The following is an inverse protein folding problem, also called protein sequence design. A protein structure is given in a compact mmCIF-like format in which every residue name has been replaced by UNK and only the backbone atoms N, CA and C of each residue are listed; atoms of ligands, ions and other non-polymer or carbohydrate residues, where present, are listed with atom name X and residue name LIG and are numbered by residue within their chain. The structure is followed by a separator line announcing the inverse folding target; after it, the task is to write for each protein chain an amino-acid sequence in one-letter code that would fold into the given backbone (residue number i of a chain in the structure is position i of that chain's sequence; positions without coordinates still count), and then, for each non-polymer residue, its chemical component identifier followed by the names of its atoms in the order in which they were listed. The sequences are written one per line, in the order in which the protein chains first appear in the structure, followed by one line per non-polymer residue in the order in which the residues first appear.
data_IF_746757164599
#
_entry.id   IF_746757164599
#
_cell.length_a   1.000
_cell.length_b   1.000
_cell.length_c   1.000
_cell.angle_alpha   90.00
_cell.angle_beta   90.00
_cell.angle_gamma   90.00
#
_symmetry.space_group_name_H-M   'P 1'
#
loop_
_entity.id
_entity.type
_entity.pdbx_description
1 polymer ?
#
# COMPACT_ATOMS: atom_id res chain seq x y z
N UNK A 1 -3.35 -24.25 14.22
CA UNK A 1 -4.28 -23.26 13.72
C UNK A 1 -4.34 -22.23 14.31
N UNK A 2 -3.96 -20.83 13.31
CA UNK A 2 -4.25 -19.55 13.66
C UNK A 2 -5.77 -19.36 13.81
N UNK A 3 -6.06 -18.93 14.90
CA UNK A 3 -7.72 -18.11 15.02
C UNK A 3 -7.57 -17.04 14.07
N UNK A 4 -8.48 -17.24 13.39
CA UNK A 4 -9.05 -15.99 12.65
C UNK A 4 -9.20 -15.09 13.30
N UNK A 5 -8.77 -13.92 13.03
CA UNK A 5 -8.22 -12.35 14.21
C UNK A 5 -9.70 -11.75 13.75
N UNK A 6 -10.79 -11.18 14.71
CA UNK A 6 -12.05 -10.14 14.24
C UNK A 6 -11.61 -9.07 13.19
N UNK A 7 -12.68 -9.18 12.10
CA UNK A 7 -12.39 -7.98 11.20
C UNK A 7 -12.19 -6.69 11.78
N UNK A 8 -11.21 -6.10 11.48
CA UNK A 8 -11.43 -4.85 11.87
C UNK A 8 -10.49 -4.07 11.50
N UNK A 9 -11.00 -3.08 10.90
CA UNK A 9 -10.82 -1.88 10.43
C UNK A 9 -10.20 -0.60 10.43
N UNK A 10 -8.95 -0.37 10.37
CA UNK A 10 -8.47 1.06 10.97
C UNK A 10 -9.30 2.23 10.58
N UNK A 11 -10.07 2.62 9.02
CA UNK A 11 -10.55 3.90 8.70
C UNK A 11 -11.70 4.46 9.48
N UNK A 12 -12.35 4.06 10.52
CA UNK A 12 -13.37 4.45 10.59
C UNK A 12 -12.70 5.26 12.02
N UNK A 13 -11.51 5.05 12.40
CA UNK A 13 -10.79 5.63 13.27
C UNK A 13 -10.50 7.08 12.72
N UNK A 14 -9.90 6.95 11.45
CA UNK A 14 -9.63 8.56 10.96
C UNK A 14 -10.52 9.34 11.51
N UNK A 15 -11.43 9.50 10.99
CA UNK A 15 -12.54 10.50 11.18
C UNK A 15 -12.95 10.62 12.58
N UNK A 16 -12.61 9.81 13.57
CA UNK A 16 -12.49 10.12 15.21
C UNK A 16 -11.76 11.35 15.55
N UNK A 17 -12.67 12.58 15.89
CA UNK A 17 -11.78 13.60 15.95
C UNK A 17 -10.50 13.71 17.42
N UNK A 18 -10.21 15.35 17.55
CA UNK A 18 -9.51 14.89 18.58
C UNK A 18 -9.46 14.31 20.17
N UNK A 19 -11.04 13.93 20.38
CA UNK A 19 -11.66 13.51 21.45
C UNK A 19 -10.91 12.11 21.82
N UNK A 20 -10.54 11.61 21.21
CA UNK A 20 -9.87 10.20 21.19
C UNK A 20 -8.64 10.22 21.88
N UNK A 21 -8.93 9.59 23.14
CA UNK A 21 -7.30 9.29 23.91
C UNK A 21 -6.29 8.71 23.74
N UNK A 22 -5.47 9.69 23.29
CA UNK A 22 -3.89 9.56 22.45
C UNK A 22 -2.99 9.18 23.83
N UNK A 23 -3.94 8.80 25.36
CA UNK A 23 -3.16 8.22 26.10
C UNK A 23 -2.05 7.32 26.04
N UNK A 24 -1.00 7.47 26.25
CA UNK A 24 0.47 6.27 25.61
C UNK A 24 0.19 5.51 27.03
N UNK A 25 -0.85 4.57 26.91
CA UNK A 25 -0.83 3.63 27.45
C UNK A 25 0.49 2.44 27.89
N UNK A 26 0.96 2.40 28.78
CA UNK A 26 2.41 1.83 28.99
C UNK A 26 3.72 2.33 28.12
N UNK A 27 4.82 2.79 29.52
CA UNK A 27 5.89 3.09 29.33
C UNK A 27 6.79 1.58 29.09
N UNK A 28 7.02 1.04 28.46
CA UNK A 28 7.69 -0.86 28.47
C UNK A 28 9.10 -0.03 27.37
N UNK A 29 10.17 0.41 28.07
CA UNK A 29 11.24 0.55 27.00
C UNK A 29 11.52 -0.52 25.90
N UNK A 30 10.93 -0.36 24.70
CA UNK A 30 10.72 -1.67 24.18
C UNK A 30 11.93 -1.58 22.99
N UNK A 31 13.15 -0.50 22.83
CA UNK A 31 14.51 -0.30 22.35
C UNK A 31 15.22 0.02 23.37
N UNK A 32 16.72 -0.27 23.00
CA UNK A 32 18.10 -0.11 23.91
C UNK A 32 18.54 -1.31 24.79
N UNK A 33 19.08 -0.64 25.27
CA UNK A 33 20.20 -2.05 25.96
C UNK A 33 18.90 -2.59 27.15
N UNK A 34 18.60 -4.26 27.20
CA UNK A 34 17.45 -4.53 27.94
C UNK A 34 16.47 -4.45 27.79
N UNK A 35 16.51 -3.73 26.49
CA UNK A 35 14.47 -3.84 25.92
C UNK A 35 14.09 -4.96 25.07
N UNK A 36 12.65 -5.24 25.39
CA UNK A 36 11.83 -6.47 24.85
C UNK A 36 12.31 -6.58 23.61
N UNK A 37 12.76 -5.76 22.69
CA UNK A 37 12.84 -6.48 21.52
C UNK A 37 14.51 -6.79 21.35
N UNK A 38 15.60 -6.63 22.59
CA UNK A 38 16.60 -7.50 22.38
C UNK A 38 16.75 -8.51 22.66
N UNK A 39 15.70 -8.79 23.70
CA UNK A 39 15.53 -10.52 24.06
C UNK A 39 14.87 -11.49 22.85
N UNK A 40 14.87 -11.60 21.92
CA UNK A 40 14.53 -13.10 20.97
C UNK A 40 15.71 -13.93 20.92
N UNK A 41 16.18 -13.78 21.63
CA UNK A 41 17.23 -14.87 21.58
C UNK A 41 17.47 -15.96 23.11
N UNK A 42 17.06 -15.61 23.91
CA UNK A 42 17.25 -15.83 25.33
C UNK A 42 15.87 -17.51 25.73
N UNK A 43 16.00 -18.04 24.40
CA UNK A 43 14.48 -18.93 24.88
C UNK A 43 15.19 -20.43 24.62
N UNK A 44 16.67 -20.44 24.79
CA UNK A 44 17.37 -22.13 24.31
C UNK A 44 18.92 -21.97 24.95
N UNK A 45 18.77 -22.70 26.23
CA UNK A 45 20.04 -22.92 26.44
C UNK A 45 20.99 -22.48 27.22
N UNK A 46 20.94 -22.20 29.10
CA UNK A 46 21.52 -22.14 29.53
C UNK A 46 23.42 -22.62 29.48
N UNK A 47 24.10 -21.86 29.56
CA UNK A 47 25.81 -22.48 30.13
C UNK A 47 26.52 -21.35 30.37
N UNK A 48 26.66 -21.32 31.75
CA UNK A 48 27.30 -19.90 32.67
C UNK A 48 28.48 -19.95 32.42
N UNK A 49 29.02 -18.74 32.16
CA UNK A 49 30.54 -18.74 32.59
C UNK A 49 30.75 -16.70 33.06
N UNK A 50 31.40 -16.89 33.95
CA UNK A 50 31.58 -15.11 34.40
C UNK A 50 32.44 -14.29 32.79
N UNK A 51 32.24 -12.89 33.91
CA UNK A 51 33.45 -11.78 33.36
C UNK A 51 34.36 -11.59 32.42
N UNK A 52 33.98 -10.66 31.95
CA UNK A 52 35.05 -9.20 32.00
C UNK A 52 34.66 -7.98 31.11
N UNK A 53 35.09 -7.05 31.49
CA UNK A 53 34.95 -5.41 31.37
C UNK A 53 35.50 -5.13 30.12
N UNK A 54 34.75 -3.50 29.54
CA UNK A 54 34.80 -3.07 28.47
C UNK A 54 36.08 -3.03 27.77
N UNK A 55 35.60 -2.92 26.17
CA UNK A 55 36.65 -2.54 25.11
C UNK A 55 35.99 -1.39 24.10
N UNK A 56 36.65 -0.28 24.56
CA UNK A 56 36.17 0.78 23.62
C UNK A 56 36.50 0.44 21.83
N UNK A 57 35.73 0.86 21.15
CA UNK A 57 35.37 0.60 19.75
C UNK A 57 35.04 1.98 19.14
N UNK A 58 36.14 2.98 19.22
CA UNK A 58 36.12 3.95 18.35
C UNK A 58 35.45 3.67 16.72
N UNK A 59 34.35 4.06 16.63
CA UNK A 59 33.74 4.19 15.57
C UNK A 59 33.54 5.26 14.60
N UNK A 60 34.05 5.40 13.23
CA UNK A 60 34.63 6.14 12.26
C UNK A 60 32.98 7.10 11.68
N UNK A 61 33.24 7.97 12.13
CA UNK A 61 32.25 9.03 11.93
C UNK A 61 32.75 10.21 11.04
N UNK A 62 33.41 9.97 9.86
CA UNK A 62 34.14 11.17 9.13
C UNK A 62 33.68 11.01 7.72
N UNK A 63 32.86 10.53 7.46
CA UNK A 63 32.65 10.24 6.18
C UNK A 63 31.40 10.88 5.37
N UNK A 64 30.44 11.44 6.12
CA UNK A 64 28.87 11.81 5.69
C UNK A 64 28.91 13.21 5.25
N UNK A 65 29.83 14.07 5.38
CA UNK A 65 29.49 15.43 5.50
C UNK A 65 30.24 15.71 4.22
N UNK A 66 30.93 15.22 3.45
CA UNK A 66 31.56 15.17 1.99
C UNK A 66 30.74 15.21 0.70
N UNK A 67 29.32 14.29 0.43
CA UNK A 67 28.72 14.61 -0.78
C UNK A 67 27.22 14.92 -0.12
N UNK A 68 27.35 16.27 0.07
CA UNK A 68 26.23 17.61 -0.01
C UNK A 68 26.41 19.34 -0.48
N UNK A 69 27.96 19.06 -0.94
CA UNK A 69 28.81 20.22 -1.69
C UNK A 69 28.99 19.80 -3.29
N UNK A 70 28.75 19.10 -4.01
CA UNK A 70 28.69 19.24 -5.25
C UNK A 70 27.43 18.95 -6.27
N UNK A 71 26.35 19.85 -5.85
CA UNK A 71 25.44 19.94 -6.80
C UNK A 71 24.78 20.91 -6.68
N UNK A 72 25.68 22.07 -6.59
CA UNK A 72 25.11 23.46 -7.32
C UNK A 72 26.08 24.07 -8.21
N UNK A 73 26.07 23.41 -9.28
CA UNK A 73 26.58 24.24 -10.48
C UNK A 73 25.64 23.84 -11.77
N UNK A 74 24.44 24.42 -12.21
CA UNK A 74 23.86 24.27 -13.66
C UNK A 74 23.47 25.24 -14.02
N UNK A 75 24.01 26.22 -14.89
CA UNK A 75 23.88 27.50 -15.45
C UNK A 75 23.22 27.71 -16.27
N UNK A 76 22.05 29.07 -16.29
CA UNK A 76 21.24 29.35 -16.26
C UNK A 76 21.19 30.04 -17.94
N UNK A 77 19.60 29.83 -17.82
CA UNK A 77 19.39 30.04 -19.82
C UNK A 77 19.28 28.85 -20.58
N UNK A 78 17.46 28.54 -20.30
CA UNK A 78 17.25 28.32 -21.76
C UNK A 78 15.93 29.02 -21.49
N UNK A 79 14.83 29.91 -22.23
CA UNK A 79 13.89 30.45 -22.23
C UNK A 79 12.85 29.53 -22.95
N UNK A 80 11.84 28.88 -22.39
CA UNK A 80 11.06 27.67 -22.68
C UNK A 80 9.65 28.68 -23.14
N UNK A 81 9.04 28.50 -23.98
CA UNK A 81 7.81 29.29 -24.48
C UNK A 81 6.65 29.13 -23.26
N UNK A 82 6.05 30.24 -23.11
CA UNK A 82 4.64 29.98 -21.99
C UNK A 82 3.63 29.34 -22.96
N UNK A 83 3.74 28.04 -22.85
CA UNK A 83 2.45 26.93 -22.98
C UNK A 83 1.21 27.22 -22.36
N UNK A 84 0.41 28.20 -22.01
CA UNK A 84 -1.12 28.28 -21.76
C UNK A 84 -1.17 26.82 -20.87
N UNK A 85 -1.88 26.73 -19.72
CA UNK A 85 -2.45 24.73 -19.26
C UNK A 85 -3.31 25.25 -19.16
N UNK A 86 -4.33 25.13 -20.46
CA UNK A 86 -4.90 24.60 -20.66
C UNK A 86 -5.09 23.06 -20.38
N UNK A 87 -4.41 22.68 -19.33
CA UNK A 87 -5.08 21.08 -19.13
C UNK A 87 -6.15 21.47 -17.47
N UNK A 88 -7.12 20.21 -17.62
CA UNK A 88 -7.62 20.07 -16.33
C UNK A 88 -6.89 18.96 -15.55
N UNK A 89 -6.78 20.40 -14.45
CA UNK A 89 -6.21 19.76 -13.39
C UNK A 89 -6.33 18.68 -12.41
N UNK A 90 -5.37 17.85 -12.46
CA UNK A 90 -6.03 16.25 -12.12
C UNK A 90 -5.98 16.79 -10.47
N UNK A 91 -7.29 16.46 -9.99
CA UNK A 91 -7.48 16.34 -8.82
C UNK A 91 -6.91 15.44 -7.90
N UNK A 92 -6.02 16.04 -6.77
CA UNK A 92 -5.67 15.15 -5.62
C UNK A 92 -5.82 15.54 -4.43
N UNK A 93 -7.47 14.43 -3.79
CA UNK A 93 -8.33 14.91 -2.52
C UNK A 93 -7.30 14.52 -1.61
N UNK A 94 -7.08 13.56 -1.45
CA UNK A 94 -6.12 12.61 -0.76
C UNK A 94 -4.77 13.05 -0.13
N UNK A 95 -4.70 12.90 0.74
CA UNK A 95 -2.87 13.38 1.15
C UNK A 95 -2.29 12.38 1.65
N UNK A 96 -0.71 11.89 1.71
CA UNK A 96 -0.15 10.96 1.59
C UNK A 96 -0.62 9.72 2.62
N UNK A 97 -1.04 10.49 3.97
CA UNK A 97 -1.34 9.65 5.33
C UNK A 97 -2.64 8.85 4.54
N UNK A 98 -3.58 9.86 3.84
CA UNK A 98 -4.97 9.53 3.66
C UNK A 98 -4.66 7.98 2.64
N UNK A 99 -4.10 8.27 1.52
CA UNK A 99 -3.75 7.05 0.31
C UNK A 99 -2.74 6.07 1.63
N UNK A 100 -1.93 6.23 2.10
CA UNK A 100 -1.19 5.28 2.72
C UNK A 100 -2.47 4.41 3.17
N UNK A 101 -3.03 4.74 4.28
CA UNK A 101 -4.77 4.13 4.74
C UNK A 101 -4.92 3.81 3.99
N UNK A 102 -5.82 3.91 3.13
CA UNK A 102 -6.30 3.39 2.04
C UNK A 102 -5.99 2.30 1.67
N UNK A 103 -4.59 2.37 1.19
CA UNK A 103 -3.68 1.35 0.59
C UNK A 103 -3.44 0.33 1.05
N UNK A 104 -2.92 0.26 2.20
CA UNK A 104 -2.49 -0.40 3.37
C UNK A 104 -3.72 -1.59 3.42
N UNK A 105 -5.32 -0.88 3.97
CA UNK A 105 -6.59 -1.59 3.65
C UNK A 105 -6.65 -2.27 2.68
N UNK A 106 -6.85 -1.65 1.43
CA UNK A 106 -7.26 -2.08 0.50
C UNK A 106 -5.91 -3.77 -0.08
N UNK A 107 -4.77 -3.42 0.08
CA UNK A 107 -3.31 -4.85 -0.49
C UNK A 107 -3.83 -5.21 0.61
N UNK A 108 -3.90 -5.57 1.76
CA UNK A 108 -4.49 -6.35 2.74
C UNK A 108 -5.29 -7.71 2.25
N UNK A 109 -6.89 -6.78 2.38
CA UNK A 109 -8.11 -7.45 1.92
C UNK A 109 -7.59 -8.34 0.20
N UNK A 110 -6.82 -7.87 -0.86
CA UNK A 110 -6.74 -7.89 -1.81
C UNK A 110 -5.74 -9.50 -1.91
N UNK A 111 -4.82 -8.68 -1.08
CA UNK A 111 -3.39 -10.57 -0.52
C UNK A 111 -4.49 -11.43 0.20
N UNK A 112 -5.34 -11.53 1.13
CA UNK A 112 -5.97 -12.32 1.83
C UNK A 112 -6.74 -13.21 0.88
N UNK A 113 -7.92 -12.28 0.43
CA UNK A 113 -8.71 -12.94 -0.39
C UNK A 113 -7.89 -14.05 -1.97
N UNK A 114 -6.89 -13.57 -2.31
CA UNK A 114 -6.36 -14.25 -3.17
C UNK A 114 -5.70 -15.17 -2.57
N UNK A 115 -4.71 -15.50 -1.54
CA UNK A 115 -4.44 -15.93 -1.01
C UNK A 115 -5.09 -17.20 -0.33
N UNK A 116 -6.55 -16.80 -0.17
CA UNK A 116 -7.69 -17.21 0.22
C UNK A 116 -8.45 -18.42 -1.28
N UNK A 117 -8.56 -17.79 -2.63
CA UNK A 117 -9.02 -18.22 -3.69
C UNK A 117 -8.18 -19.20 -4.35
N UNK A 118 -6.63 -18.85 -4.01
CA UNK A 118 -5.49 -19.81 -4.55
C UNK A 118 -5.39 -21.12 -3.63
N UNK A 119 -5.98 -21.23 -2.20
CA UNK A 119 -5.93 -22.31 -2.11
C UNK A 119 -6.71 -23.12 -1.86
N UNK A 120 -8.14 -22.54 -2.10
CA UNK A 120 -9.20 -22.80 -2.91
C UNK A 120 -9.34 -24.08 -4.29
N UNK A 121 -8.37 -23.60 -4.91
CA UNK A 121 -7.74 -23.80 -6.22
C UNK A 121 -6.84 -24.93 -6.03
N UNK A 122 -6.15 -25.07 -5.53
CA UNK A 122 -5.02 -25.95 -4.45
C UNK A 122 -5.37 -27.20 -4.29
N UNK A 123 -6.50 -27.21 -3.30
CA UNK A 123 -7.69 -28.58 -2.63
C UNK A 123 -8.42 -28.72 -3.52
N UNK A 124 -8.62 -28.28 -4.57
CA UNK A 124 -9.44 -28.58 -6.32
C UNK A 124 -8.66 -29.14 -6.85
N UNK A 125 -7.71 -29.57 -6.87
CA UNK A 125 -6.33 -29.93 -8.03
C UNK A 125 -6.29 -29.21 -8.93
N UNK A 126 -5.85 -27.70 -9.22
CA UNK A 126 -6.03 -27.31 -10.31
C UNK A 126 -5.19 -26.46 -9.98
N UNK A 127 -4.25 -26.15 -8.87
CA UNK A 127 -2.89 -25.62 -9.07
C UNK A 127 -2.09 -26.60 -9.70
N UNK A 128 -1.43 -26.36 -10.80
CA UNK A 128 -0.46 -26.97 -11.42
C UNK A 128 0.89 -26.83 -10.90
N UNK A 129 1.91 -27.63 -10.66
CA UNK A 129 2.78 -27.77 -9.48
C UNK A 129 3.96 -26.92 -10.91
N UNK A 130 4.92 -27.17 -12.13
CA UNK A 130 4.99 -26.50 -12.62
C UNK A 130 5.07 -24.90 -12.95
N UNK A 131 3.85 -24.49 -12.94
CA UNK A 131 3.59 -23.13 -13.25
C UNK A 131 3.56 -22.61 -11.95
N UNK A 132 3.50 -23.21 -11.00
CA UNK A 132 3.50 -22.82 -9.14
C UNK A 132 5.56 -22.72 -8.70
N UNK A 133 6.18 -23.94 -9.48
CA UNK A 133 7.45 -23.69 -9.16
C UNK A 133 8.34 -22.50 -9.73
N UNK A 134 7.55 -22.43 -11.69
CA UNK A 134 7.76 -20.85 -11.60
C UNK A 134 8.34 -19.60 -11.28
N UNK A 135 6.60 -19.28 -10.40
CA UNK A 135 6.77 -18.45 -9.51
C UNK A 135 7.85 -18.56 -8.02
N UNK A 136 7.36 -19.62 -7.49
CA UNK A 136 8.57 -19.78 -6.36
C UNK A 136 9.86 -19.54 -6.38
N UNK A 137 10.51 -19.91 -7.89
CA UNK A 137 11.64 -20.04 -8.44
C UNK A 137 11.98 -18.30 -8.20
N UNK A 138 11.41 -17.52 -9.50
CA UNK A 138 11.30 -16.32 -9.74
C UNK A 138 11.39 -15.46 -8.10
N UNK A 139 10.73 -15.98 -7.01
CA UNK A 139 10.22 -15.72 -5.72
C UNK A 139 11.80 -15.24 -5.02
N UNK A 140 12.54 -16.57 -5.55
CA UNK A 140 13.88 -17.28 -4.37
C UNK A 140 14.44 -15.70 -4.62
N UNK A 141 14.73 -16.48 -6.42
CA UNK A 141 15.81 -15.52 -7.17
C UNK A 141 16.02 -14.24 -7.07
N UNK A 142 15.11 -13.63 -6.50
CA UNK A 142 14.67 -12.29 -5.67
C UNK A 142 15.03 -12.00 -4.55
N UNK A 143 15.92 -13.13 -3.89
CA UNK A 143 16.61 -13.15 -2.52
C UNK A 143 15.57 -13.02 -1.26
N UNK A 144 13.79 -13.67 -1.71
CA UNK A 144 12.63 -13.22 -0.74
C UNK A 144 12.59 -14.41 -0.26
N UNK A 145 11.96 -14.31 1.08
CA UNK A 145 11.97 -15.22 2.19
C UNK A 145 11.19 -16.41 1.96
N UNK A 146 10.94 -17.62 2.15
CA UNK A 146 9.97 -18.89 1.77
C UNK A 146 8.55 -17.87 2.78
N UNK A 147 7.04 -18.12 1.69
CA UNK A 147 6.09 -17.36 2.33
C UNK A 147 5.17 -19.06 3.19
N UNK A 148 4.57 -18.32 4.15
CA UNK A 148 3.22 -19.56 4.44
C UNK A 148 2.23 -19.15 3.21
N UNK A 149 1.69 -20.56 3.23
CA UNK A 149 0.90 -20.36 2.06
C UNK A 149 1.22 -19.78 0.53
N UNK A 150 0.12 -19.43 0.68
CA UNK A 150 -0.17 -18.56 -0.82
C UNK A 150 0.30 -17.09 -0.89
N UNK A 151 1.00 -16.50 1.22
CA UNK A 151 0.79 -15.05 0.85
C UNK A 151 2.72 -14.72 0.45
N UNK A 152 2.39 -14.44 -1.09
CA UNK A 152 3.27 -13.42 -1.78
C UNK A 152 3.02 -12.10 -1.82
N UNK A 153 3.50 -11.27 -1.87
CA UNK A 153 2.84 -9.80 -2.47
C UNK A 153 2.21 -9.99 -3.63
N UNK A 154 1.05 -9.01 -3.34
CA UNK A 154 0.03 -8.45 -4.22
C UNK A 154 0.48 -9.13 -5.99
N UNK A 155 1.47 -8.55 -6.28
CA UNK A 155 1.96 -8.48 -8.06
C UNK A 155 2.04 -10.33 -7.98
N UNK A 156 3.15 -10.69 -7.11
CA UNK A 156 3.17 -12.23 -7.59
C UNK A 156 1.68 -13.00 -7.53
N UNK A 157 0.94 -12.53 -6.33
CA UNK A 157 0.00 -13.09 -6.38
C UNK A 157 -1.18 -13.46 -7.61
N UNK A 158 -1.33 -12.31 -8.14
CA UNK A 158 -1.77 -11.81 -9.67
C UNK A 158 -0.56 -12.44 -10.76
N UNK A 159 0.36 -12.55 -10.76
CA UNK A 159 0.76 -13.72 -11.63
C UNK A 159 0.97 -15.02 -11.50
N UNK A 160 0.64 -15.55 -10.54
CA UNK A 160 -0.12 -16.73 -10.01
C UNK A 160 -1.37 -17.41 -10.61
N UNK A 161 -1.57 -15.84 -10.36
CA UNK A 161 -3.43 -16.52 -10.73
C UNK A 161 -3.48 -16.45 -12.38
N UNK A 162 -2.48 -15.44 -12.90
CA UNK A 162 -2.13 -15.76 -14.29
C UNK A 162 -1.88 -16.82 -14.78
N UNK A 163 -0.85 -16.90 -14.41
CA UNK A 163 -0.06 -19.04 -14.96
C UNK A 163 -1.28 -19.31 -15.26
N UNK A 164 -1.92 -19.57 -14.34
CA UNK A 164 -3.18 -20.52 -14.11
C UNK A 164 -4.42 -20.45 -14.81
N UNK A 165 -4.73 -19.67 -15.94
CA UNK A 165 -5.78 -18.84 -16.36
C UNK A 165 -6.88 -19.77 -17.11
N UNK A 166 -6.26 -20.86 -17.81
CA UNK A 166 -6.77 -22.52 -18.30
C UNK A 166 -7.16 -23.34 -17.52
N UNK A 167 -6.52 -23.43 -16.10
CA UNK A 167 -7.16 -24.25 -15.10
C UNK A 167 -8.38 -23.71 -13.77
N UNK A 168 -7.58 -22.49 -13.21
CA UNK A 168 -8.57 -22.48 -12.26
C UNK A 168 -9.86 -21.87 -12.85
N UNK A 169 -11.01 -21.83 -12.12
CA UNK A 169 -12.23 -21.63 -12.29
C UNK A 169 -13.00 -19.99 -11.89
N UNK A 170 -13.29 -19.45 -12.42
CA UNK A 170 -13.15 -17.79 -12.64
C UNK A 170 -15.05 -17.96 -12.48
N UNK A 171 -15.23 -16.57 -11.45
CA UNK A 171 -16.93 -16.27 -11.62
C UNK A 171 -17.45 -14.87 -12.33
N UNK A 172 -18.58 -14.41 -12.33
CA UNK A 172 -19.27 -13.71 -12.68
C UNK A 172 -19.12 -12.82 -14.09
N UNK A 173 -19.63 -11.93 -14.35
CA UNK A 173 -19.28 -11.55 -16.30
C UNK A 173 -18.53 -12.25 -16.90
N UNK A 174 -17.37 -12.39 -16.30
CA UNK A 174 -16.00 -12.52 -17.86
C UNK A 174 -15.88 -13.88 -17.51
N UNK A 175 -16.22 -14.85 -16.58
CA UNK A 175 -15.69 -15.90 -16.24
C UNK A 175 -15.59 -16.43 -17.40
N UNK A 176 -15.90 -16.80 -18.66
CA UNK A 176 -16.03 -17.33 -19.82
C UNK A 176 -14.79 -16.83 -21.28
N UNK A 177 -14.65 -15.44 -20.64
CA UNK A 177 -13.52 -14.65 -21.65
C UNK A 177 -12.16 -14.86 -20.93
N UNK A 178 -11.26 -15.76 -21.09
CA UNK A 178 -9.97 -15.70 -21.26
C UNK A 178 -9.02 -14.39 -21.33
N UNK A 179 -9.51 -13.56 -22.31
CA UNK A 179 -8.92 -12.46 -23.08
C UNK A 179 -9.48 -11.29 -21.95
N UNK A 180 -10.23 -10.95 -21.51
CA UNK A 180 -11.08 -10.33 -20.34
C UNK A 180 -10.39 -10.62 -19.16
N UNK A 181 -10.40 -11.95 -18.65
CA UNK A 181 -9.95 -12.52 -17.30
C UNK A 181 -8.12 -11.90 -17.42
N UNK A 182 -7.76 -12.03 -18.42
CA UNK A 182 -5.71 -11.97 -18.70
C UNK A 182 -5.66 -10.33 -18.94
N UNK A 183 -6.85 -9.35 -18.98
CA UNK A 183 -6.74 -7.94 -19.27
C UNK A 183 -6.73 -7.34 -18.26
N UNK A 184 -7.99 -7.68 -16.96
CA UNK A 184 -8.26 -7.14 -15.47
C UNK A 184 -7.01 -7.75 -14.26
N UNK A 185 -6.38 -9.33 -15.29
CA UNK A 185 -5.06 -9.94 -14.11
C UNK A 185 -3.78 -8.32 -14.42
N UNK A 186 -3.49 -8.47 -15.88
CA UNK A 186 -2.55 -7.21 -16.29
C UNK A 186 -3.04 -5.80 -15.45
N UNK A 187 -4.18 -5.96 -15.65
CA UNK A 187 -4.67 -4.11 -15.05
C UNK A 187 -4.27 -4.24 -13.34
N UNK A 188 -4.68 -5.19 -12.84
CA UNK A 188 -4.74 -5.45 -11.17
C UNK A 188 -3.09 -5.66 -11.18
N UNK A 189 -1.95 -6.42 -11.73
CA UNK A 189 -0.33 -6.09 -11.43
C UNK A 189 0.23 -5.24 -11.90
N UNK A 190 -0.75 -3.94 -12.79
CA UNK A 190 -0.45 -2.55 -12.62
C UNK A 190 -0.72 -1.74 -11.61
N UNK A 191 -2.01 -2.26 -10.84
CA UNK A 191 -2.25 -1.27 -9.75
C UNK A 191 -1.56 -1.66 -8.54
N UNK A 192 -1.10 -2.97 -8.30
CA UNK A 192 -0.45 -3.41 -7.50
C UNK A 192 1.07 -2.92 -7.36
N UNK A 193 1.55 -2.44 -8.48
CA UNK A 193 3.14 -1.67 -8.67
C UNK A 193 2.56 -0.24 -8.45
N UNK A 194 2.08 -0.26 -8.48
CA UNK A 194 1.23 1.40 -8.10
C UNK A 194 1.01 1.89 -6.61
N UNK A 195 0.19 0.70 -6.06
CA UNK A 195 0.17 1.01 -4.76
C UNK A 195 1.13 0.65 -4.10
N UNK A 196 2.60 0.04 -3.80
CA UNK A 196 3.16 -0.29 -3.13
C UNK A 196 4.17 1.08 -3.01
N UNK A 197 3.53 2.02 -3.67
CA UNK A 197 4.74 3.41 -3.37
C UNK A 197 4.01 4.16 -2.28
N UNK A 198 3.55 4.07 -1.40
CA UNK A 198 3.12 4.65 -0.22
C UNK A 198 2.69 5.99 0.08
N UNK A 199 3.89 6.39 -0.54
CA UNK A 199 4.51 8.41 -0.37
C UNK A 199 4.15 8.69 -1.10
N UNK A 200 3.60 8.35 -2.76
CA UNK A 200 3.38 9.44 -3.23
C UNK A 200 1.97 9.27 -3.81
N UNK A 201 1.59 10.83 -3.78
CA UNK A 201 -0.23 11.10 -4.10
C UNK A 201 -0.55 10.48 -5.69
N UNK A 202 -1.44 9.98 -5.40
CA UNK A 202 -2.36 9.38 -6.70
C UNK A 202 -3.09 10.57 -6.94
N UNK A 203 -3.48 10.68 -8.28
CA UNK A 203 -4.78 11.63 -8.59
C UNK A 203 -6.17 10.23 -8.17
N UNK A 204 -7.55 11.49 -7.79
CA UNK A 204 -8.88 10.49 -7.27
C UNK A 204 -9.04 9.93 -8.70
N UNK A 205 -8.82 10.13 -9.69
CA UNK A 205 -9.19 9.16 -11.13
C UNK A 205 -8.89 8.06 -11.05
N UNK A 206 -7.28 7.82 -10.71
CA UNK A 206 -6.64 6.73 -10.50
C UNK A 206 -6.63 5.76 -9.36
N UNK A 207 -7.29 6.21 -8.01
CA UNK A 207 -7.73 5.39 -7.12
C UNK A 207 -8.93 5.03 -7.60
N UNK A 208 -9.73 5.66 -7.70
CA UNK A 208 -11.34 5.27 -8.15
C UNK A 208 -11.08 4.33 -9.34
N UNK A 209 -10.28 4.13 -10.12
CA UNK A 209 -9.84 2.99 -11.08
C UNK A 209 -9.56 2.08 -10.08
N UNK A 210 -8.24 2.12 -9.17
CA UNK A 210 -7.72 1.15 -8.62
C UNK A 210 -8.96 0.12 -7.74
N UNK A 211 -9.95 1.17 -6.97
CA UNK A 211 -10.91 0.79 -6.24
C UNK A 211 -12.00 -0.27 -7.66
N UNK A 212 -12.09 0.33 -8.78
CA UNK A 212 -12.96 -0.83 -9.44
C UNK A 212 -12.87 -1.99 -9.97
N UNK A 213 -10.96 -1.54 -10.25
CA UNK A 213 -10.56 -2.91 -10.79
C UNK A 213 -10.84 -3.80 -9.64
N UNK A 214 -10.56 -3.49 -8.30
CA UNK A 214 -9.96 -4.12 -7.20
C UNK A 214 -11.51 -4.90 -7.03
N UNK A 215 -12.98 -4.25 -6.97
CA UNK A 215 -13.82 -4.96 -7.09
C UNK A 215 -14.05 -5.78 -8.15
N UNK A 216 -13.82 -5.54 -9.52
CA UNK A 216 -14.22 -6.49 -10.30
C UNK A 216 -13.10 -7.60 -10.14
N UNK A 217 -11.85 -7.69 -9.49
CA UNK A 217 -11.20 -9.06 -9.03
C UNK A 217 -12.07 -9.68 -7.85
N UNK A 218 -12.73 -9.01 -7.24
CA UNK A 218 -13.27 -9.72 -6.58
C UNK A 218 -15.07 -10.62 -6.80
N UNK A 219 -14.82 -9.80 -7.68
CA UNK A 219 -16.26 -10.73 -8.79
C UNK A 219 -15.79 -11.45 -9.50
N UNK A 220 -14.65 -11.53 -9.99
CA UNK A 220 -13.98 -12.60 -10.93
C UNK A 220 -13.65 -13.95 -10.15
N UNK A 221 -13.40 -13.51 -9.00
CA UNK A 221 -12.69 -14.85 -8.17
C UNK A 221 -14.03 -15.85 -6.94
N UNK A 222 -14.57 -14.75 -7.39
CA UNK A 222 -15.92 -15.35 -6.11
C UNK A 222 -15.57 -14.97 -4.96
N UNK A 223 -15.45 -13.59 -4.67
CA UNK A 223 -15.26 -13.17 -3.03
C UNK A 223 -16.20 -12.95 -2.60
N UNK A 224 -16.22 -13.47 -0.84
CA UNK A 224 -17.03 -13.35 -0.12
C UNK A 224 -18.05 -12.02 0.17
N UNK A 225 -19.10 -12.26 0.56
CA UNK A 225 -19.68 -11.13 1.27
C UNK A 225 -19.27 -10.11 1.79
N UNK A 226 -18.10 -10.70 3.07
CA UNK A 226 -17.31 -9.61 4.07
C UNK A 226 -16.56 -8.89 3.14
N UNK A 227 -15.87 -9.58 2.43
CA UNK A 227 -15.01 -8.85 1.56
C UNK A 227 -15.08 -7.80 0.49
N UNK A 228 -16.88 -7.73 0.06
CA UNK A 228 -17.34 -6.66 -0.58
C UNK A 228 -17.73 -5.51 0.52
N UNK A 229 -18.13 -6.05 1.65
CA UNK A 229 -18.41 -5.15 2.51
C UNK A 229 -16.92 -4.32 3.14
N UNK A 230 -15.94 -4.98 2.91
CA UNK A 230 -14.34 -4.20 3.61
C UNK A 230 -14.21 -3.42 2.36
N UNK A 231 -14.21 -3.81 1.35
CA UNK A 231 -14.16 -3.29 -0.25
C UNK A 231 -14.95 -1.60 -0.35
N UNK A 232 -16.41 -2.04 0.40
CA UNK A 232 -17.51 -1.02 0.18
C UNK A 232 -16.97 0.27 1.86
N UNK A 233 -16.52 -0.12 2.81
CA UNK A 233 -16.29 1.05 3.64
C UNK A 233 -14.29 1.31 3.02
N UNK A 234 -13.91 0.97 2.07
CA UNK A 234 -12.61 1.48 1.96
C UNK A 234 -13.37 2.75 0.57
N UNK A 235 -13.78 2.32 -0.03
CA UNK A 235 -14.39 3.48 -1.32
C UNK A 235 -15.67 4.19 -0.86
N UNK A 236 -15.95 4.14 0.74
CA UNK A 236 -16.73 4.92 1.28
C UNK A 236 -15.89 5.95 2.41
N UNK A 237 -14.67 5.62 2.35
CA UNK A 237 -13.55 6.24 3.44
C UNK A 237 -12.93 7.46 2.20
N UNK A 238 -12.67 7.17 1.06
CA UNK A 238 -12.33 7.42 -0.51
C UNK A 238 -13.41 8.74 -0.98
N UNK A 239 -14.43 8.39 -0.58
CA UNK A 239 -15.20 8.91 -1.10
C UNK A 239 -15.63 10.72 -0.11
N UNK A 240 -15.74 10.26 1.21
CA UNK A 240 -15.77 11.29 2.29
C UNK A 240 -14.79 12.08 2.36
N UNK A 241 -13.59 11.77 1.85
CA UNK A 241 -12.54 12.91 1.77
C UNK A 241 -12.76 13.84 0.24
N UNK A 242 -13.20 12.69 -0.73
CA UNK A 242 -13.36 13.32 -2.04
C UNK A 242 -14.33 14.66 -2.06
N UNK A 243 -15.38 14.47 -1.42
CA UNK A 243 -16.08 14.90 -1.09
C UNK A 243 -16.00 16.46 0.12
N UNK A 244 -15.61 15.84 0.54
CA UNK A 244 -14.80 17.24 1.68
C UNK A 244 -13.99 18.05 1.04
N UNK A 245 -12.43 17.83 0.08
CA UNK A 245 -12.31 18.81 -0.61
C UNK A 245 -12.84 19.37 -1.64
N UNK A 246 -14.02 18.63 -2.09
CA UNK A 246 -14.49 19.22 -3.58
C UNK A 246 -15.51 20.72 -2.31
N UNK A 247 -15.82 20.07 -1.63
CA UNK A 247 -16.87 21.52 -0.81
C UNK A 247 -16.07 22.74 -0.06
N UNK A 248 -14.59 22.86 -0.18
CA UNK A 248 -13.51 23.44 0.40
C UNK A 248 -13.33 23.97 -0.94
N UNK A 249 -12.95 23.62 -1.71
CA UNK A 249 -12.17 24.67 -2.91
C UNK A 249 -12.90 25.21 -3.62
N UNK A 250 -14.05 25.17 -3.32
CA UNK A 250 -14.83 26.75 -4.17
C UNK A 250 -14.31 28.12 -3.15
N UNK A 251 -14.69 27.41 -1.73
CA UNK A 251 -14.89 28.24 -0.61
C UNK A 251 -13.46 29.13 -1.01
N UNK A 252 -12.16 28.21 -1.16
CA UNK A 252 -10.93 28.61 -1.38
C UNK A 252 -10.32 29.43 -2.11
N UNK A 253 -11.36 28.92 -3.60
CA UNK A 253 -11.05 30.53 -4.61
C UNK A 253 -12.12 31.67 -4.14
N UNK A 254 -12.89 31.58 -3.36
CA UNK A 254 -13.76 32.86 -3.35
C UNK A 254 -12.69 33.91 -2.57
N UNK A 255 -12.61 33.28 -1.62
CA UNK A 255 -11.75 33.66 -0.62
C UNK A 255 -10.28 34.88 -1.37
N UNK A 256 -9.72 33.97 -1.94
CA UNK A 256 -8.60 34.85 -2.83
C UNK A 256 -9.09 35.73 -3.80
N UNK A 257 -10.24 35.34 -4.54
CA UNK A 257 -10.67 36.49 -5.43
C UNK A 257 -11.09 37.85 -4.29
N UNK A 258 -11.76 38.28 -3.57
CA UNK A 258 -11.68 38.80 -2.51
C UNK A 258 -10.36 39.59 -1.75
N UNK A 259 -9.17 38.66 -1.23
CA UNK A 259 -8.49 39.11 -0.90
C UNK A 259 -7.11 40.06 -2.49
N UNK A 260 -7.51 39.71 -3.28
CA UNK A 260 -6.46 39.74 -4.86
C UNK A 260 -7.54 41.45 -5.11
N UNK A 261 -8.34 41.23 -4.65
CA UNK A 261 -9.69 42.60 -5.41
C UNK A 261 -9.14 43.48 -3.82
N UNK A 262 -9.00 43.17 -2.95
CA UNK A 262 -9.30 44.73 -1.78
C UNK A 262 -7.26 45.12 -2.34
N UNK A 263 -6.66 44.01 -2.48
CA UNK A 263 -5.00 44.36 -2.60
C UNK A 263 -4.39 44.91 -4.21
N UNK A 264 -5.77 45.36 -4.32
CA UNK A 264 -5.76 46.09 -5.96
C UNK A 264 -6.59 47.57 -6.11
N UNK A 265 -7.26 47.45 -4.36
CA UNK A 265 -7.62 49.25 -4.87
C UNK A 265 -7.06 50.32 -3.99
N UNK A 266 -5.87 49.44 -3.40
CA UNK A 266 -4.77 50.29 -2.55
C UNK A 266 -3.62 51.05 -3.40
N UNK A 267 -3.75 50.94 -4.32
CA UNK A 267 -3.11 52.23 -5.40
C UNK A 267 -3.15 52.79 -6.02
#
# INVERSE_FOLDING_TARGET
MVSESPMFSPLPLYFRGQDFPTIKQGSKTLIGSNGWLEKTGEGGLALDSESKTPQKRIGIFDSIKKIAKDMTEIHPYRRSPQVKPSGTQLLISLDAREQSLLYCELEYHLTCTLNKYISSELEKGRLVPTNFKKITDAWYQQGRPRVVGFRFDLETQVDLVALHISEFTFCGRRQCNPVEISSLLHAMKVNARAMRIRTFCQPDSVIAKQLADSQALFDMIGASDDVNRALSEIVHFFRVIVEREHKVSPQRQRGQKHTTLMASCDG
#
